data_IF_770547791695
#
_entry.id   IF_770547791695
#
_cell.length_a   1.000
_cell.length_b   1.000
_cell.length_c   1.000
_cell.angle_alpha   90.00
_cell.angle_beta   90.00
_cell.angle_gamma   90.00
#
_symmetry.space_group_name_H-M   'P 1'
#
loop_
_entity.id
_entity.type
_entity.pdbx_description
1 polymer ?
#
# COMPACT_ATOMS: atom_id res chain seq x y z
N UNK A 1 -22.25 -11.56 -10.11
CA UNK A 1 -21.58 -10.11 -10.13
C UNK A 1 -19.92 -10.53 -9.38
N UNK A 2 -19.04 -10.11 -10.30
CA UNK A 2 -17.50 -9.95 -9.51
C UNK A 2 -17.06 -8.66 -9.29
N UNK A 3 -16.44 -9.17 -8.16
CA UNK A 3 -15.95 -7.88 -6.96
C UNK A 3 -14.53 -8.06 -7.20
N UNK A 4 -13.67 -7.11 -6.76
CA UNK A 4 -12.20 -7.06 -6.55
C UNK A 4 -11.80 -6.68 -5.03
N UNK A 5 -10.42 -7.53 -4.65
CA UNK A 5 -9.86 -6.57 -3.60
C UNK A 5 -8.25 -7.27 -3.83
N UNK A 6 -7.39 -6.71 -3.39
CA UNK A 6 -5.87 -6.60 -3.67
C UNK A 6 -5.45 -7.03 -2.51
N UNK A 7 -4.42 -7.85 -2.52
CA UNK A 7 -3.49 -8.40 -0.96
C UNK A 7 -2.10 -8.11 -1.14
N UNK A 8 -1.83 -7.28 0.30
CA UNK A 8 -0.66 -6.82 -0.03
C UNK A 8 -0.14 -7.58 1.42
N UNK A 9 1.34 -7.75 0.95
CA UNK A 9 2.21 -9.04 2.05
C UNK A 9 2.71 -7.80 3.07
N UNK A 10 2.84 -8.21 4.27
CA UNK A 10 3.49 -7.51 5.09
C UNK A 10 4.02 -7.99 6.38
N UNK A 11 4.99 -7.71 6.80
CA UNK A 11 5.74 -8.79 7.70
C UNK A 11 5.88 -8.77 9.00
N UNK A 12 4.77 -7.27 9.36
CA UNK A 12 4.07 -7.26 10.69
C UNK A 12 2.26 -6.42 10.70
N UNK A 13 1.52 -7.54 10.75
CA UNK A 13 -0.09 -7.18 10.72
C UNK A 13 -0.33 -5.91 11.11
N UNK A 14 0.06 -5.51 12.34
CA UNK A 14 -0.59 -4.76 13.46
C UNK A 14 0.35 -3.41 12.77
N UNK A 15 1.45 -3.45 12.23
CA UNK A 15 2.16 -2.08 11.48
C UNK A 15 1.34 -1.82 10.52
N UNK A 16 1.22 -2.45 9.27
CA UNK A 16 0.13 -2.76 8.44
C UNK A 16 -1.37 -2.46 8.15
N UNK A 17 -2.00 -2.24 9.36
CA UNK A 17 -2.90 -2.54 9.61
C UNK A 17 -2.62 -0.64 10.13
N UNK A 18 -1.66 -0.23 10.93
CA UNK A 18 -1.51 1.21 11.31
C UNK A 18 -1.31 2.61 10.21
N UNK A 19 -0.08 1.47 9.31
CA UNK A 19 0.26 2.17 8.12
C UNK A 19 -1.35 2.79 7.37
N UNK A 20 -2.27 1.91 6.34
CA UNK A 20 -2.80 1.81 5.71
C UNK A 20 -4.26 2.70 6.54
N UNK A 21 -4.26 2.41 7.52
CA UNK A 21 -5.85 2.99 7.87
C UNK A 21 -5.15 4.74 8.35
N UNK A 22 -3.98 4.64 8.81
CA UNK A 22 -4.00 6.29 8.70
C UNK A 22 -3.78 6.75 8.08
N UNK A 23 -3.04 6.32 6.77
CA UNK A 23 -2.35 7.19 5.58
C UNK A 23 -3.65 7.58 4.49
N UNK A 24 -4.52 6.50 4.46
CA UNK A 24 -5.92 6.45 3.08
C UNK A 24 -6.95 6.40 3.72
N UNK A 25 -7.38 6.60 5.04
CA UNK A 25 -8.66 6.12 5.77
C UNK A 25 -9.09 4.96 5.74
N UNK A 26 -8.51 3.98 5.40
CA UNK A 26 -8.57 2.39 5.42
C UNK A 26 -9.48 2.72 6.75
N UNK A 27 -10.42 1.36 7.17
CA UNK A 27 -11.06 0.59 8.47
C UNK A 27 -10.95 -0.82 8.78
N UNK A 28 -10.85 -1.35 9.55
CA UNK A 28 -10.28 -2.98 9.62
C UNK A 28 -11.48 -3.52 9.68
N UNK A 29 -12.25 -4.13 8.43
CA UNK A 29 -13.38 -4.77 8.58
C UNK A 29 -13.88 -6.00 9.02
N UNK A 30 -12.79 -6.88 8.83
CA UNK A 30 -12.87 -8.40 9.33
C UNK A 30 -11.39 -8.95 9.78
N UNK A 31 -11.25 -10.09 10.32
CA UNK A 31 -9.82 -10.38 10.96
C UNK A 31 -9.93 -12.07 10.84
N UNK A 32 -10.49 -12.13 9.17
CA UNK A 32 -10.59 -14.06 9.30
C UNK A 32 -9.58 -15.02 9.72
N UNK A 33 -8.13 -14.64 9.90
CA UNK A 33 -7.59 -15.20 10.64
C UNK A 33 -6.53 -14.46 11.44
N UNK A 34 -5.55 -15.05 12.58
CA UNK A 34 -4.64 -13.95 13.48
C UNK A 34 -3.87 -13.56 12.16
N UNK A 35 -3.74 -13.68 11.23
CA UNK A 35 -2.35 -13.30 10.08
C UNK A 35 -3.20 -12.16 8.76
N UNK A 36 -4.38 -12.34 9.08
CA UNK A 36 -5.24 -11.68 7.66
C UNK A 36 -6.18 -10.25 8.66
N UNK A 37 -5.82 -9.26 7.97
CA UNK A 37 -7.13 -8.42 8.15
C UNK A 37 -7.36 -7.54 6.60
N UNK A 38 -8.34 -7.84 6.60
CA UNK A 38 -9.30 -7.18 5.66
C UNK A 38 -9.30 -5.67 6.25
N UNK A 39 -9.06 -4.50 5.43
CA UNK A 39 -9.51 -3.17 5.13
C UNK A 39 -10.32 -2.74 4.31
N UNK A 40 -11.26 -1.83 4.82
CA UNK A 40 -12.49 -1.73 3.92
C UNK A 40 -12.91 -0.13 4.58
N UNK A 41 -14.03 0.40 3.50
CA UNK A 41 -13.88 2.21 3.75
C UNK A 41 -13.38 2.77 2.89
N UNK A 42 -12.94 2.10 1.83
CA UNK A 42 -12.58 3.07 0.45
C UNK A 42 -13.31 2.35 -0.81
N UNK A 43 -13.05 2.47 -1.53
CA UNK A 43 -13.93 1.98 -2.99
C UNK A 43 -14.08 0.14 -3.44
N UNK A 44 -12.29 -0.18 -2.45
CA UNK A 44 -12.02 -1.89 -2.77
C UNK A 44 -11.29 -1.74 -1.61
N UNK A 45 -11.55 -3.36 -0.92
CA UNK A 45 -11.03 -3.80 0.02
C UNK A 45 -10.02 -4.36 -0.26
N UNK A 46 -8.65 -4.06 1.19
CA UNK A 46 -7.26 -4.28 0.68
C UNK A 46 -7.36 -5.37 1.95
N UNK A 47 -6.57 -6.57 1.67
CA UNK A 47 -6.22 -7.61 2.53
C UNK A 47 -4.55 -7.33 2.64
N UNK A 48 -4.36 -7.32 4.22
CA UNK A 48 -3.07 -7.71 4.44
C UNK A 48 -2.68 -8.80 5.00
N UNK A 49 -1.99 -9.38 4.65
CA UNK A 49 -1.02 -11.08 4.51
C UNK A 49 0.18 -10.79 5.45
N UNK A 50 0.11 -11.14 6.54
CA UNK A 50 1.36 -11.16 7.30
C UNK A 50 2.33 -12.30 6.45
N UNK A 51 3.46 -11.98 6.22
CA UNK A 51 4.37 -12.82 5.69
C UNK A 51 5.83 -12.85 6.16
N UNK A 52 6.12 -14.16 6.96
CA UNK A 52 7.58 -14.08 7.10
C UNK A 52 8.71 -13.12 6.09
N UNK A 53 9.63 -12.41 6.04
CA UNK A 53 10.59 -12.38 5.41
C UNK A 53 11.49 -13.35 4.63
N UNK A 54 11.76 -13.35 3.61
CA UNK A 54 12.47 -14.55 3.07
C UNK A 54 12.23 -16.30 3.14
N UNK A 55 10.68 -16.03 3.31
CA UNK A 55 9.33 -17.23 3.04
C UNK A 55 9.53 -16.88 1.39
N UNK A 56 8.93 -18.43 0.90
CA UNK A 56 8.50 -18.10 -0.77
C UNK A 56 6.86 -18.07 -0.75
N UNK A 57 6.25 -17.20 -1.71
CA UNK A 57 5.33 -16.92 -1.86
C UNK A 57 4.47 -18.27 -2.63
N UNK A 58 5.38 -18.86 -3.19
CA UNK A 58 4.70 -20.16 -4.20
C UNK A 58 5.67 -21.27 -3.94
N UNK A 59 5.56 -22.18 -4.43
CA UNK A 59 5.87 -23.68 -4.96
C UNK A 59 7.04 -23.55 -6.40
N UNK A 60 6.04 -22.90 -6.91
CA UNK A 60 6.19 -22.55 -8.73
C UNK A 60 7.73 -21.87 -8.59
N UNK A 61 7.99 -21.49 -7.43
CA UNK A 61 9.03 -19.85 -8.07
C UNK A 61 9.87 -20.12 -6.51
N UNK A 62 11.43 -19.58 -7.30
CA UNK A 62 12.25 -19.68 -6.23
C UNK A 62 12.80 -18.47 -6.12
N UNK A 63 11.63 -17.38 -5.92
CA UNK A 63 11.51 -16.08 -5.42
C UNK A 63 11.02 -16.11 -3.96
N UNK A 64 11.91 -15.11 -2.87
CA UNK A 64 12.02 -14.91 -1.60
C UNK A 64 11.51 -14.19 -1.39
N UNK A 65 9.99 -13.45 -0.38
CA UNK A 65 9.55 -12.86 -0.13
C UNK A 65 10.87 -11.43 0.87
N UNK A 66 10.81 -10.36 0.45
CA UNK A 66 11.43 -9.57 0.80
C UNK A 66 10.87 -7.76 0.93
N UNK A 67 10.80 -7.23 2.33
CA UNK A 67 10.72 -6.38 3.03
C UNK A 67 11.32 -4.94 2.41
N UNK A 68 12.21 -4.99 1.33
CA UNK A 68 12.58 -3.78 1.09
C UNK A 68 12.04 -3.07 -0.27
N UNK A 69 12.59 -2.08 -0.57
CA UNK A 69 12.03 -1.74 -2.12
C UNK A 69 12.61 -2.13 -2.93
N UNK A 70 11.03 -2.99 -4.08
CA UNK A 70 11.32 -3.40 -5.05
C UNK A 70 10.69 -3.13 -5.99
N UNK A 71 10.90 -3.06 -7.68
CA UNK A 71 9.52 -2.37 -8.42
C UNK A 71 8.88 -3.75 -8.68
N UNK A 72 7.82 -3.67 -8.94
CA UNK A 72 6.93 -4.56 -9.33
C UNK A 72 6.01 -4.19 -10.53
N UNK A 73 5.19 -4.95 -11.23
CA UNK A 73 4.84 -4.12 -12.76
C UNK A 73 3.39 -3.70 -11.99
N UNK A 74 2.32 -3.90 -10.81
CA UNK A 74 1.39 -3.53 -10.22
C UNK A 74 1.69 -2.50 -9.33
N UNK A 75 0.99 -1.46 -9.02
CA UNK A 75 0.53 -0.93 -7.87
C UNK A 75 -0.51 -0.37 -7.59
N UNK A 76 -0.54 0.81 -6.51
CA UNK A 76 -1.81 1.02 -6.14
C UNK A 76 -1.40 2.72 -6.23
N UNK A 77 -2.60 3.19 -7.01
CA UNK A 77 -2.89 4.60 -7.39
C UNK A 77 -3.84 5.07 -6.37
N UNK A 78 -3.55 5.93 -5.40
CA UNK A 78 -4.66 6.61 -4.90
C UNK A 78 -4.61 8.06 -4.91
N UNK A 79 -5.81 8.32 -5.31
CA UNK A 79 -6.33 9.58 -5.80
C UNK A 79 -7.02 10.32 -4.27
N UNK A 80 -5.98 11.24 -4.52
CA UNK A 80 -6.58 12.62 -3.47
C UNK A 80 -6.41 13.91 -3.40
N UNK A 81 -7.32 14.62 -2.54
CA UNK A 81 -7.92 15.88 -2.91
C UNK A 81 -6.32 16.90 -3.37
N UNK A 82 -5.39 16.67 -2.05
CA UNK A 82 -3.92 17.67 -1.95
C UNK A 82 -3.13 17.02 -1.34
N UNK A 83 -2.46 17.03 -3.11
CA UNK A 83 -1.02 16.22 -2.88
C UNK A 83 -0.16 16.21 -2.06
N UNK A 84 0.58 17.45 -1.77
CA UNK A 84 1.09 17.85 -0.87
C UNK A 84 1.04 17.51 0.77
N UNK A 85 -0.43 17.37 1.20
CA UNK A 85 -1.10 17.30 2.70
C UNK A 85 -0.98 15.38 2.48
N UNK A 86 -1.52 15.02 1.25
CA UNK A 86 -1.31 13.09 1.68
C UNK A 86 -0.09 12.83 1.28
N UNK A 87 1.08 13.88 1.10
CA UNK A 87 2.72 13.51 0.95
C UNK A 87 3.13 13.34 2.11
N UNK A 88 2.74 14.70 2.92
CA UNK A 88 3.38 14.63 4.01
C UNK A 88 2.50 13.82 5.37
N UNK A 89 1.40 13.45 5.19
CA UNK A 89 1.05 12.50 5.90
C UNK A 89 1.41 10.80 5.65
N UNK A 90 1.61 10.71 4.62
CA UNK A 90 2.64 9.10 4.66
C UNK A 90 3.93 9.09 4.85
N UNK A 91 4.58 10.07 4.43
CA UNK A 91 6.01 10.67 5.35
C UNK A 91 6.12 10.56 6.70
N UNK A 92 5.20 10.90 7.42
CA UNK A 92 5.01 10.89 8.40
C UNK A 92 4.83 9.67 8.95
N UNK A 93 4.53 8.64 8.77
CA UNK A 93 3.93 7.45 8.92
C UNK A 93 4.41 6.51 8.38
N UNK A 94 6.31 6.61 8.04
CA UNK A 94 7.27 6.47 7.17
C UNK A 94 7.53 5.72 5.94
N UNK A 95 6.52 6.11 5.03
CA UNK A 95 6.59 5.80 3.41
C UNK A 95 8.03 7.11 3.18
N UNK A 96 8.29 6.82 2.01
CA UNK A 96 9.16 7.18 1.22
C UNK A 96 9.14 7.70 0.18
N UNK A 97 9.07 9.16 0.17
CA UNK A 97 9.12 9.97 -0.91
C UNK A 97 10.12 9.23 -2.11
N UNK A 98 9.37 9.08 -3.97
CA UNK A 98 10.86 9.13 -4.78
C UNK A 98 10.82 9.61 -5.82
N UNK A 99 9.90 10.49 -6.53
CA UNK A 99 9.59 11.13 -7.25
C UNK A 99 7.81 11.95 -7.39
N UNK A 100 8.14 13.06 -7.53
CA UNK A 100 7.23 14.36 -7.52
C UNK A 100 6.86 15.10 -9.17
N UNK A 101 5.82 14.84 -9.58
CA UNK A 101 5.46 15.39 -10.72
C UNK A 101 4.50 16.56 -10.29
N UNK A 102 4.35 17.53 -10.94
CA UNK A 102 3.32 18.75 -11.10
C UNK A 102 3.60 18.85 -12.70
N UNK A 103 1.60 19.23 -13.18
CA UNK A 103 2.24 19.58 -13.92
C UNK A 103 0.76 20.39 -14.03
N UNK A 104 0.58 21.33 -14.81
CA UNK A 104 -0.45 22.47 -14.42
C UNK A 104 -1.92 22.03 -15.10
N UNK A 105 -1.67 21.36 -16.23
CA UNK A 105 -2.81 21.20 -16.97
C UNK A 105 -3.14 19.46 -16.63
N UNK A 106 -2.21 18.67 -16.02
CA UNK A 106 -2.87 17.19 -16.45
C UNK A 106 -2.70 16.71 -14.57
N UNK A 107 -3.00 17.51 -13.60
CA UNK A 107 -2.92 16.88 -12.68
C UNK A 107 -1.13 16.64 -12.10
N UNK A 108 -1.25 16.55 -10.74
CA UNK A 108 0.05 15.80 -9.92
C UNK A 108 0.18 14.54 -9.48
N UNK A 109 1.48 14.21 -9.68
CA UNK A 109 1.43 12.67 -9.53
C UNK A 109 2.91 12.64 -8.26
N UNK A 110 2.80 11.88 -7.08
CA UNK A 110 4.20 11.19 -6.34
C UNK A 110 4.11 9.74 -6.38
N UNK A 111 5.17 9.82 -6.57
CA UNK A 111 5.77 8.16 -6.41
C UNK A 111 6.36 7.64 -5.28
N UNK A 112 6.09 7.07 -4.39
CA UNK A 112 5.90 6.49 -3.11
C UNK A 112 6.40 5.07 -3.06
N UNK A 113 7.01 4.20 -2.04
CA UNK A 113 6.87 3.45 -1.15
C UNK A 113 6.68 3.44 0.09
N UNK A 114 5.60 2.26 0.66
CA UNK A 114 5.46 2.57 1.78
C UNK A 114 6.48 1.56 2.84
N UNK A 115 6.19 1.95 3.99
CA UNK A 115 7.61 1.39 5.18
C UNK A 115 7.79 -0.14 4.69
N UNK A 116 7.24 -1.24 3.97
CA UNK A 116 7.27 -2.28 3.68
C UNK A 116 7.92 -2.63 2.44
N UNK A 117 8.62 -1.40 1.22
CA UNK A 117 9.14 -1.57 0.32
C UNK A 117 7.90 -1.92 -0.71
N UNK A 118 6.60 -1.64 -0.58
CA UNK A 118 6.11 -1.67 -1.55
C UNK A 118 6.00 -0.86 -2.65
N UNK A 119 6.04 -0.12 -3.75
CA UNK A 119 5.64 1.44 -4.41
C UNK A 119 4.23 1.27 -4.06
N UNK A 120 3.79 2.74 -4.48
CA UNK A 120 1.99 3.29 -4.85
C UNK A 120 2.44 4.70 -5.30
N UNK A 121 1.26 5.34 -5.68
CA UNK A 121 1.35 6.45 -6.56
C UNK A 121 0.14 6.97 -5.48
N UNK A 122 0.54 8.90 -5.19
CA UNK A 122 -0.56 9.88 -4.74
C UNK A 122 -0.60 10.68 -6.37
N UNK A 123 -1.85 10.49 -6.47
CA UNK A 123 -2.67 11.73 -7.92
C UNK A 123 -3.64 12.23 -7.39
N UNK A 124 -3.64 13.59 -7.79
CA UNK A 124 -4.30 14.65 -7.83
C UNK A 124 -4.12 15.74 -8.98
N UNK A 125 -6.00 16.03 -9.00
CA UNK A 125 -5.91 17.24 -10.36
C UNK A 125 -6.43 18.39 -9.64
#
# INVERSE_FOLDING_TARGET
>A
MTTVSISIDVPDLAQGIAFYCAAFGFTEKMRPMPTVAVLGGLNMDLCLLEKPAGSKPSPATEDHRKFERHWTPVHLDFHVDDLHAALARVEALGAKREQVFEHPDHGSAAFCSDPFGHGFCLLAR
#
